data_IF_131942234519
#
_entry.id   IF_131942234519
#
_cell.length_a   1.000
_cell.length_b   1.000
_cell.length_c   1.000
_cell.angle_alpha   90.00
_cell.angle_beta   90.00
_cell.angle_gamma   90.00
#
_symmetry.space_group_name_H-M   'P 1'
#
loop_
_entity.id
_entity.type
_entity.pdbx_description
1 polymer ?
#
# COMPACT_ATOMS: atom_id res chain seq x y z
N UNK A 1 27.28 -19.97 -15.30
CA UNK A 1 27.30 -20.40 -14.20
C UNK A 1 25.89 -20.94 -13.38
N UNK A 2 26.14 -21.89 -12.64
CA UNK A 2 24.44 -22.17 -12.12
C UNK A 2 23.82 -21.30 -11.81
N UNK A 3 22.21 -21.04 -11.98
CA UNK A 3 20.92 -20.07 -11.89
C UNK A 3 20.39 -21.07 -10.88
N UNK A 4 20.07 -20.31 -9.24
CA UNK A 4 19.48 -20.69 -8.23
C UNK A 4 17.91 -20.02 -8.43
N UNK A 5 17.23 -20.96 -8.00
CA UNK A 5 15.61 -20.79 -7.97
C UNK A 5 14.90 -20.71 -6.21
N UNK A 6 14.70 -19.65 -6.16
CA UNK A 6 13.85 -20.54 -4.95
C UNK A 6 12.73 -19.36 -4.26
N UNK A 7 11.43 -20.28 -3.80
CA UNK A 7 10.34 -19.10 -3.36
C UNK A 7 10.55 -17.70 -3.27
N UNK A 8 9.24 -16.70 -3.05
CA UNK A 8 9.06 -15.96 -2.66
C UNK A 8 10.09 -16.00 -1.17
N UNK A 9 10.77 -14.50 -0.58
CA UNK A 9 12.05 -14.85 0.60
C UNK A 9 10.38 -14.75 1.89
N UNK A 10 11.07 -15.44 3.02
CA UNK A 10 10.12 -14.94 4.03
C UNK A 10 8.60 -15.49 4.34
N UNK A 11 8.34 -16.25 3.44
CA UNK A 11 7.09 -16.57 3.48
C UNK A 11 6.55 -17.94 3.62
N UNK A 12 5.88 -18.46 4.15
CA UNK A 12 5.64 -20.06 4.49
C UNK A 12 5.53 -21.04 3.13
N UNK A 13 5.97 -21.91 2.96
CA UNK A 13 6.22 -22.61 1.60
C UNK A 13 4.99 -23.99 1.68
N UNK A 14 4.13 -23.42 0.69
CA UNK A 14 3.21 -24.55 1.10
C UNK A 14 3.51 -26.00 0.24
N UNK A 15 4.40 -25.80 -0.69
CA UNK A 15 4.81 -26.49 -1.67
C UNK A 15 5.70 -26.05 -2.79
N UNK A 16 6.88 -26.79 -3.09
CA UNK A 16 7.82 -26.08 -3.76
C UNK A 16 8.37 -24.47 -3.91
N UNK A 17 7.91 -24.33 -4.82
CA UNK A 17 8.30 -22.45 -5.30
C UNK A 17 6.71 -21.66 -4.87
N UNK A 18 5.83 -22.67 -4.32
CA UNK A 18 4.24 -22.15 -3.95
C UNK A 18 4.23 -21.79 -2.56
N UNK A 19 4.23 -20.49 -1.88
CA UNK A 19 4.38 -19.68 -1.05
C UNK A 19 3.01 -19.28 -0.40
N UNK A 20 2.48 -19.26 0.61
CA UNK A 20 0.94 -18.43 1.60
C UNK A 20 1.61 -17.18 1.34
N UNK A 21 0.20 -16.69 0.51
CA UNK A 21 -0.18 -14.79 0.49
C UNK A 21 -0.97 -14.88 0.67
N UNK A 22 -1.60 -15.54 2.17
CA UNK A 22 -2.88 -15.10 2.59
C UNK A 22 -2.82 -13.95 3.55
N UNK A 23 -1.30 -13.21 3.89
CA UNK A 23 -1.56 -12.37 4.52
C UNK A 23 -1.93 -11.18 3.96
N UNK A 24 -0.59 -11.08 2.41
CA UNK A 24 -0.79 -10.26 1.57
C UNK A 24 -1.71 -9.98 1.12
N UNK A 25 -2.90 -10.94 0.64
CA UNK A 25 -4.43 -10.33 0.24
C UNK A 25 -5.15 -9.80 1.49
N UNK A 26 -5.10 -10.33 2.68
CA UNK A 26 -5.55 -9.84 4.21
C UNK A 26 -5.43 -8.39 4.52
N UNK A 27 -4.14 -7.98 3.41
CA UNK A 27 -3.33 -6.54 4.13
C UNK A 27 -3.93 -5.34 2.88
N UNK A 28 -4.00 -6.43 1.82
CA UNK A 28 -4.37 -5.61 0.35
C UNK A 28 -5.95 -5.28 1.04
N UNK A 29 -7.10 -6.42 0.98
CA UNK A 29 -7.97 -5.98 1.81
C UNK A 29 -8.11 -4.73 2.78
N UNK A 30 -7.26 -5.27 3.88
CA UNK A 30 -7.03 -3.73 4.87
C UNK A 30 -7.35 -2.76 4.40
N UNK A 31 -6.82 -2.12 3.57
CA UNK A 31 -6.58 -0.56 2.94
C UNK A 31 -7.88 -0.38 2.05
N UNK A 32 -8.84 -1.35 1.83
CA UNK A 32 -10.01 -1.34 1.21
C UNK A 32 -9.67 -0.43 -0.31
N UNK A 33 -9.25 -1.52 -1.03
CA UNK A 33 -8.92 -0.88 -2.60
C UNK A 33 -10.01 -0.94 -3.26
N UNK A 34 -11.02 0.04 -3.19
CA UNK A 34 -11.88 0.58 -3.89
C UNK A 34 -12.71 2.08 -4.34
N UNK A 35 -13.06 2.48 -4.78
CA UNK A 35 -13.61 3.96 -5.07
C UNK A 35 -14.29 4.01 -3.51
N UNK A 36 -14.16 5.41 -2.69
CA UNK A 36 -15.02 5.54 -1.67
C UNK A 36 -15.67 7.62 -1.67
N UNK A 37 -16.51 7.36 -2.01
CA UNK A 37 -17.25 8.93 -2.37
C UNK A 37 -19.19 8.62 -2.45
N UNK A 38 -19.42 9.73 -2.02
CA UNK A 38 -20.55 9.69 -2.41
C UNK A 38 -21.25 9.60 -3.99
N UNK A 39 -22.30 8.79 -4.30
CA UNK A 39 -22.49 8.97 -5.81
C UNK A 39 -24.36 9.02 -5.58
N UNK A 40 -25.07 9.29 -4.47
CA UNK A 40 -26.36 9.57 -3.87
C UNK A 40 -26.81 11.03 -5.14
N UNK A 41 -27.81 10.67 -6.13
CA UNK A 41 -28.34 11.47 -7.21
C UNK A 41 -27.37 11.54 -8.13
N UNK A 42 -26.40 11.06 -8.78
CA UNK A 42 -25.25 11.36 -9.59
C UNK A 42 -25.74 10.34 -11.16
N UNK A 43 -26.37 10.87 -11.95
CA UNK A 43 -26.79 10.65 -12.99
C UNK A 43 -25.41 10.61 -14.31
N UNK A 44 -23.75 10.98 -13.88
CA UNK A 44 -23.10 10.75 -15.11
C UNK A 44 -21.57 10.21 -14.66
N UNK A 45 -20.57 10.66 -15.07
CA UNK A 45 -19.24 9.73 -14.53
C UNK A 45 -18.54 11.21 -13.73
N UNK A 46 -17.57 10.52 -12.64
CA UNK A 46 -16.61 11.34 -12.13
C UNK A 46 -16.24 11.92 -12.76
N UNK A 47 -15.86 13.42 -12.59
CA UNK A 47 -15.08 14.14 -13.15
C UNK A 47 -13.70 14.29 -12.87
N UNK A 48 -12.50 13.96 -13.80
CA UNK A 48 -11.00 13.87 -13.20
C UNK A 48 -10.06 14.51 -14.61
N UNK A 49 -9.60 15.59 -13.90
CA UNK A 49 -8.59 16.09 -15.04
C UNK A 49 -7.56 15.42 -15.78
N UNK A 50 -6.64 15.67 -16.81
CA UNK A 50 -5.63 14.68 -17.03
C UNK A 50 -4.93 14.73 -16.11
N UNK A 51 -4.77 16.12 -15.29
CA UNK A 51 -3.46 15.97 -14.74
C UNK A 51 -3.35 15.30 -12.95
N UNK A 52 -4.99 15.26 -12.61
CA UNK A 52 -5.59 14.73 -11.38
C UNK A 52 -5.27 13.23 -11.81
N UNK A 53 -5.65 12.37 -13.20
CA UNK A 53 -5.53 10.82 -13.49
C UNK A 53 -3.91 10.69 -13.92
N UNK A 54 -3.33 11.95 -13.85
CA UNK A 54 -1.73 11.74 -14.27
C UNK A 54 -1.14 11.17 -12.27
N UNK A 55 -1.63 11.50 -11.97
CA UNK A 55 -0.87 11.36 -10.09
C UNK A 55 -1.28 10.26 -10.27
N UNK A 56 -1.80 9.02 -10.71
CA UNK A 56 -2.20 7.81 -10.28
C UNK A 56 -1.25 6.69 -11.48
N UNK A 57 -0.23 7.56 -12.26
CA UNK A 57 0.99 6.96 -12.91
C UNK A 57 1.99 6.40 -12.29
N UNK A 58 2.60 5.04 -12.32
CA UNK A 58 3.09 4.38 -11.89
C UNK A 58 2.37 4.17 -10.47
N UNK A 59 0.83 3.93 -10.23
CA UNK A 59 0.96 3.24 -8.78
C UNK A 59 -0.44 2.00 -9.22
N UNK A 60 -1.38 2.36 -10.28
CA UNK A 60 -2.43 1.34 -10.40
C UNK A 60 -1.75 0.38 -11.71
N UNK A 61 -0.98 0.33 -11.62
CA UNK A 61 0.22 -0.30 -12.57
C UNK A 61 0.57 -1.94 -12.09
N UNK A 62 0.31 -1.52 -10.65
CA UNK A 62 0.88 -2.64 -9.60
C UNK A 62 0.10 -3.84 -9.89
N UNK A 63 0.81 -5.64 -10.11
CA UNK A 63 0.31 -6.48 -10.56
C UNK A 63 0.05 -7.00 -8.84
N UNK A 64 0.26 -6.79 -7.92
CA UNK A 64 -0.11 -7.51 -6.70
C UNK A 64 1.02 -8.66 -6.94
N UNK A 65 2.46 -9.10 -6.95
CA UNK A 65 2.86 -9.67 -7.32
C UNK A 65 3.60 -10.04 -6.31
N UNK A 66 3.83 -9.18 -5.50
CA UNK A 66 4.37 -9.81 -3.61
C UNK A 66 6.14 -9.22 -3.94
N UNK A 67 6.50 -9.15 -5.38
CA UNK A 67 8.02 -9.20 -4.84
C UNK A 67 8.23 -8.07 -4.02
N UNK A 68 7.57 -6.81 -4.22
CA UNK A 68 8.38 -5.88 -3.70
C UNK A 68 8.07 -5.98 -1.83
N UNK A 69 6.86 -6.46 -1.86
CA UNK A 69 7.09 -6.81 0.20
C UNK A 69 7.60 -8.27 0.63
N UNK A 70 8.17 -8.94 -0.43
CA UNK A 70 8.78 -10.15 0.28
C UNK A 70 10.18 -10.18 -0.15
N UNK A 71 10.84 -8.68 -0.94
CA UNK A 71 12.12 -7.81 -0.68
C UNK A 71 12.16 -7.48 0.36
N UNK A 72 11.37 -7.10 1.29
CA UNK A 72 11.96 -5.29 2.15
C UNK A 72 11.95 -6.43 3.56
N UNK A 73 13.08 -5.97 3.93
CA UNK A 73 13.50 -6.98 5.27
C UNK A 73 12.57 -6.37 6.49
N UNK A 74 12.14 -4.81 6.72
CA UNK A 74 10.88 -4.43 7.35
C UNK A 74 9.92 -5.63 7.36
N UNK A 75 9.16 -6.13 6.35
CA UNK A 75 8.19 -6.62 5.81
C UNK A 75 8.43 -8.31 6.51
N UNK A 76 9.43 -9.09 6.74
CA UNK A 76 9.98 -10.09 6.91
C UNK A 76 10.12 -10.37 8.58
N UNK A 77 10.13 -8.98 9.57
CA UNK A 77 10.43 -8.82 10.64
C UNK A 77 8.97 -8.58 11.16
N UNK A 78 8.27 -7.72 10.61
CA UNK A 78 6.94 -7.17 11.30
C UNK A 78 5.75 -7.23 10.14
N UNK A 79 5.93 -7.93 9.21
CA UNK A 79 4.46 -8.64 8.03
C UNK A 79 3.23 -9.23 8.80
N UNK A 80 3.71 -10.38 9.71
CA UNK A 80 2.91 -11.02 10.54
C UNK A 80 2.94 -11.11 11.73
N UNK A 81 2.23 -10.23 12.67
CA UNK A 81 2.49 -10.66 14.40
C UNK A 81 0.72 -10.07 14.55
N UNK A 82 -0.23 -11.41 14.37
CA UNK A 82 -1.22 -11.42 14.93
C UNK A 82 -1.96 -10.19 14.32
N UNK A 83 -2.24 -9.50 13.43
CA UNK A 83 -3.02 -8.54 13.06
C UNK A 83 -3.28 -7.36 13.27
N UNK A 84 -2.65 -6.62 14.68
CA UNK A 84 -2.98 -5.54 15.12
C UNK A 84 -1.41 -4.53 15.44
N UNK A 85 -0.17 -5.74 15.16
CA UNK A 85 1.03 -5.02 15.31
C UNK A 85 2.14 -5.16 14.31
N UNK A 86 0.82 -5.24 13.03
CA UNK A 86 1.62 -5.88 11.63
C UNK A 86 1.87 -4.36 10.46
N UNK A 87 2.70 -4.78 10.08
CA UNK A 87 3.35 -3.61 8.93
C UNK A 87 2.73 -4.00 7.56
N UNK A 88 1.76 -3.48 6.95
CA UNK A 88 1.14 -3.59 5.90
C UNK A 88 2.58 -3.82 4.32
N UNK A 89 3.09 -3.45 5.13
CA UNK A 89 4.76 -3.39 3.57
C UNK A 89 4.43 -3.06 2.44
N UNK A 90 4.91 -2.70 1.07
CA UNK A 90 5.18 -1.85 0.06
C UNK A 90 3.92 -2.17 -0.66
N UNK A 91 3.40 -3.21 -1.36
CA UNK A 91 2.67 -3.61 -2.09
C UNK A 91 1.24 -3.29 -1.40
N UNK A 92 0.83 -3.26 -0.46
CA UNK A 92 -0.32 -2.31 0.36
C UNK A 92 0.23 -1.22 -0.14
N UNK A 93 1.04 -0.03 0.90
CA UNK A 93 1.00 0.81 0.92
C UNK A 93 1.41 1.55 -0.45
N UNK A 94 1.46 1.31 -1.72
CA UNK A 94 1.98 1.63 -2.19
C UNK A 94 0.17 2.20 -3.41
N UNK A 95 -0.61 0.53 -3.03
CA UNK A 95 -2.19 0.65 -3.50
C UNK A 95 -2.63 1.89 -2.76
N UNK A 96 -2.88 1.84 -0.91
CA UNK A 96 -3.30 2.60 -0.66
C UNK A 96 -2.70 4.38 -0.72
N UNK A 97 -1.74 4.72 -1.13
CA UNK A 97 -1.84 5.75 -1.75
C UNK A 97 -2.19 5.91 -2.88
N UNK A 98 -2.30 4.77 -3.62
CA UNK A 98 -3.41 5.14 -4.80
C UNK A 98 -4.29 5.40 -4.70
N UNK A 99 -5.28 5.12 -3.67
CA UNK A 99 -6.80 5.90 -3.36
C UNK A 99 -6.55 7.34 -2.84
N UNK A 100 -5.61 6.75 -1.78
CA UNK A 100 -5.23 8.33 -0.99
C UNK A 100 -5.11 9.51 -2.09
N UNK A 101 -4.62 9.22 -3.31
CA UNK A 101 -4.10 10.21 -4.06
C UNK A 101 -5.48 10.67 -5.28
N UNK A 102 -6.06 9.59 -5.59
CA UNK A 102 -7.16 9.36 -6.66
C UNK A 102 -8.15 10.60 -5.78
N UNK A 103 -8.39 11.58 -6.85
CA UNK A 103 -9.46 13.11 -6.62
C UNK A 103 -10.62 12.62 -6.68
N UNK A 104 -10.81 11.79 -6.90
CA UNK A 104 -12.92 11.21 -6.85
C UNK A 104 -12.83 10.23 -5.33
N UNK A 105 -11.89 9.88 -4.94
CA UNK A 105 -11.96 9.62 -3.68
C UNK A 105 -12.07 10.07 -2.26
N UNK A 106 -12.89 10.32 -2.14
CA UNK A 106 -13.66 11.29 -0.46
C UNK A 106 -13.04 10.69 0.73
N UNK A 107 -12.29 9.77 0.68
CA UNK A 107 -12.32 8.96 2.56
C UNK A 107 -10.26 9.03 2.59
N UNK A 108 -10.01 9.85 2.03
CA UNK A 108 -8.27 9.96 1.89
C UNK A 108 -8.12 10.32 3.67
N UNK A 109 -8.54 11.23 4.55
CA UNK A 109 -8.18 11.19 5.98
C UNK A 109 -9.07 9.84 6.68
N UNK A 110 -9.57 9.41 5.90
CA UNK A 110 -9.90 7.97 7.09
C UNK A 110 -9.28 6.90 6.61
N UNK A 111 -8.39 7.05 5.30
CA UNK A 111 -7.58 6.06 4.34
C UNK A 111 -6.40 6.11 5.52
N UNK A 112 -5.84 7.34 6.11
CA UNK A 112 -4.70 8.00 6.35
C UNK A 112 -4.81 7.56 7.81
N UNK A 113 -5.86 7.81 8.16
CA UNK A 113 -6.36 7.27 10.36
C UNK A 113 -6.17 5.84 10.08
N UNK A 114 -6.21 5.11 9.55
CA UNK A 114 -6.13 3.58 9.39
C UNK A 114 -4.87 3.04 9.28
N UNK A 115 -3.43 3.80 9.09
CA UNK A 115 -2.80 4.20 8.88
C UNK A 115 -1.60 4.65 9.81
N UNK A 116 -2.09 5.15 10.69
CA UNK A 116 -1.79 5.91 11.71
C UNK A 116 -1.67 5.27 12.69
N UNK A 117 -0.97 4.54 13.14
CA UNK A 117 -0.13 3.45 14.35
C UNK A 117 1.31 3.16 14.18
N UNK A 118 2.22 2.94 14.96
CA UNK A 118 3.32 2.35 15.05
C UNK A 118 4.05 1.32 14.41
N UNK A 119 3.15 0.61 13.55
CA UNK A 119 3.58 -0.29 12.63
C UNK A 119 3.23 -0.35 10.96
N UNK A 120 1.88 -0.13 10.95
CA UNK A 120 1.19 -0.12 9.83
C UNK A 120 1.83 0.42 8.46
N UNK A 121 2.71 1.92 9.13
CA UNK A 121 3.10 2.75 8.08
C UNK A 121 4.60 2.54 8.41
N UNK A 122 4.91 2.96 9.63
CA UNK A 122 5.85 3.56 9.91
C UNK A 122 7.38 2.60 10.64
N UNK A 123 6.82 1.32 9.91
CA UNK A 123 8.36 0.23 9.89
C UNK A 123 9.22 0.17 9.04
N UNK A 124 8.57 1.09 7.66
CA UNK A 124 8.84 1.59 6.75
C UNK A 124 10.32 2.41 6.68
N UNK A 125 11.55 1.85 6.73
CA UNK A 125 12.80 2.61 7.35
C UNK A 125 13.69 2.69 5.83
N UNK A 126 13.01 2.94 4.61
CA UNK A 126 13.58 3.17 3.36
C UNK A 126 14.65 2.25 3.02
N UNK A 127 14.59 1.59 3.28
CA UNK A 127 15.85 0.22 2.70
C UNK A 127 15.71 0.28 0.91
N UNK A 128 14.91 0.53 0.32
CA UNK A 128 14.65 1.01 -1.19
C UNK A 128 14.54 -0.70 -1.50
N UNK A 129 14.69 -2.04 -1.57
CA UNK A 129 14.48 -3.14 -2.02
C UNK A 129 13.47 -2.94 -2.71
N UNK A 130 12.33 -2.51 -2.02
CA UNK A 130 11.20 -2.35 -3.32
C UNK A 130 10.94 -2.09 -3.94
N UNK A 131 11.60 -0.34 -4.57
CA UNK A 131 11.79 -0.33 -5.71
C UNK A 131 12.69 -0.98 -6.41
N UNK A 132 14.14 -0.92 -6.24
CA UNK A 132 15.03 -1.87 -7.22
C UNK A 132 14.21 -3.45 -7.19
N UNK A 133 13.34 -3.79 -6.96
CA UNK A 133 12.88 -5.51 -7.68
C UNK A 133 12.19 -5.35 -8.28
N UNK A 134 11.23 -4.25 -8.45
CA UNK A 134 9.55 -3.95 -8.31
C UNK A 134 9.73 -4.30 -10.40
N UNK A 135 8.90 -5.59 -10.52
CA UNK A 135 9.24 -5.90 -12.21
C UNK A 135 8.76 -5.17 -12.97
N UNK A 136 7.60 -4.09 -12.50
CA UNK A 136 6.86 -3.18 -13.18
C UNK A 136 7.42 -1.34 -13.66
N UNK A 137 8.81 -1.79 -12.48
CA UNK A 137 9.56 -0.13 -12.35
C UNK A 137 9.12 0.68 -11.90
N UNK A 138 8.06 0.23 -10.59
CA UNK A 138 6.74 1.32 -9.84
C UNK A 138 7.86 1.53 -8.62
N UNK A 139 7.58 2.68 -8.21
CA UNK A 139 8.39 3.29 -6.75
C UNK A 139 6.90 2.76 -5.34
N UNK A 140 7.40 2.27 -4.90
CA UNK A 140 6.76 1.90 -3.68
C UNK A 140 7.30 2.46 -2.59
N UNK A 141 8.27 2.54 -2.37
CA UNK A 141 9.27 3.58 -1.61
C UNK A 141 8.49 5.32 -1.73
N UNK A 142 8.91 5.78 -2.92
CA UNK A 142 8.09 7.21 -3.38
C UNK A 142 6.51 7.15 -2.59
N UNK A 143 5.47 6.18 -2.87
CA UNK A 143 4.63 6.55 -2.34
C UNK A 143 4.34 6.26 -0.98
N UNK A 144 5.31 5.00 0.01
CA UNK A 144 5.35 5.62 1.17
C UNK A 144 5.69 6.96 1.77
N UNK A 145 6.57 7.55 1.39
CA UNK A 145 6.94 8.64 1.62
C UNK A 145 6.21 9.95 1.16
N UNK A 146 5.33 9.49 0.45
CA UNK A 146 4.08 10.55 0.21
C UNK A 146 2.94 10.42 1.22
N UNK A 147 2.89 9.14 1.35
CA UNK A 147 2.25 8.57 2.61
C UNK A 147 2.21 9.17 3.74
N UNK A 148 3.39 9.19 4.26
CA UNK A 148 4.14 9.99 5.29
C UNK A 148 4.22 11.22 5.61
N UNK A 149 3.95 11.87 4.22
CA UNK A 149 3.78 13.55 3.77
C UNK A 149 2.96 14.18 4.42
N UNK A 150 1.91 12.96 3.74
CA UNK A 150 0.34 13.70 3.81
C UNK A 150 -0.04 13.36 5.15
N UNK A 151 0.73 12.21 6.20
CA UNK A 151 0.50 11.94 7.80
C UNK A 151 0.61 13.63 8.20
N UNK A 152 1.50 14.29 8.29
CA UNK A 152 2.03 15.82 8.79
C UNK A 152 1.38 17.07 8.32
N UNK A 153 0.83 16.86 6.73
CA UNK A 153 0.40 17.87 6.18
C UNK A 153 -0.90 18.12 5.92
N UNK A 154 -1.61 16.82 6.22
CA UNK A 154 -3.39 16.81 6.25
C UNK A 154 -4.00 17.85 7.53
N UNK A 155 -5.19 18.84 7.08
CA UNK A 155 -5.86 19.02 8.16
C UNK A 155 -6.20 18.50 9.38
N UNK A 156 -5.78 19.15 10.53
CA UNK A 156 -5.75 18.30 11.79
C UNK A 156 -7.24 18.30 11.89
N UNK A 157 -7.36 16.77 12.80
CA UNK A 157 -8.83 16.27 12.99
C UNK A 157 -9.68 17.81 14.06
N UNK A 158 -10.51 18.02 13.78
CA UNK A 158 -11.23 18.31 14.44
C UNK A 158 -12.17 17.96 15.38
N UNK A 159 -11.13 18.19 16.86
CA UNK A 159 -11.82 17.64 17.94
C UNK A 159 -13.28 17.64 18.33
N UNK A 160 -13.63 16.49 17.83
CA UNK A 160 -15.46 16.84 18.31
C UNK A 160 -15.29 16.80 19.87
N UNK A 161 -15.91 17.41 20.65
CA UNK A 161 -15.31 18.00 21.97
C UNK A 161 -16.71 16.85 22.40
N UNK A 162 -16.27 15.72 23.05
CA UNK A 162 -17.38 14.86 23.91
C UNK A 162 -17.86 16.23 25.17
#
# INVERSE_FOLDING_TARGET
GEIAVYPLPHQPVIKDLVTDLSNFFRQHAYIEPFLKADNTGRTGEFLQSPDERKELDGLYECILCACCSTSCPSYWWNGDKNGEEEYLGPAALLQAYRWIADSRDEAANARLDKLEDEFKLYRCHTIMNCAQVCPKGLNPAKAIAEIKKRMVTRPAKTKERA
#
